data_IF_873169997362
#
_entry.id   IF_873169997362
#
_cell.length_a   1.000
_cell.length_b   1.000
_cell.length_c   1.000
_cell.angle_alpha   90.00
_cell.angle_beta   90.00
_cell.angle_gamma   90.00
#
_symmetry.space_group_name_H-M   'P 1'
#
loop_
_entity.id
_entity.type
_entity.pdbx_description
1 polymer ?
#
# COMPACT_ATOMS: atom_id res chain seq x y z
N UNK A 1 23.55 -11.09 -31.97
CA UNK A 1 23.43 -11.21 -29.96
C UNK A 1 22.32 -10.23 -30.09
N UNK A 2 20.90 -10.66 -29.39
CA UNK A 2 20.22 -9.74 -28.49
C UNK A 2 20.87 -8.83 -27.44
N UNK A 3 20.90 -7.46 -27.19
CA UNK A 3 21.65 -6.76 -26.23
C UNK A 3 20.26 -6.94 -25.03
N UNK A 4 21.23 -7.33 -24.31
CA UNK A 4 20.11 -7.90 -22.73
C UNK A 4 19.50 -6.97 -22.23
N UNK A 5 18.07 -6.46 -21.99
CA UNK A 5 17.50 -5.24 -21.55
C UNK A 5 17.79 -4.97 -20.20
N UNK A 6 17.86 -3.47 -19.84
CA UNK A 6 18.30 -2.89 -19.05
C UNK A 6 17.31 -2.98 -17.69
N UNK A 7 17.72 -3.50 -16.92
CA UNK A 7 17.24 -3.24 -15.50
C UNK A 7 15.86 -2.08 -15.07
N UNK A 8 16.12 -0.96 -16.04
CA UNK A 8 15.41 0.03 -15.72
C UNK A 8 13.89 -0.13 -16.65
N UNK A 9 14.15 -1.52 -17.67
CA UNK A 9 13.06 -1.76 -18.64
C UNK A 9 12.03 -2.37 -17.74
N UNK A 10 12.62 -2.94 -16.25
CA UNK A 10 11.49 -3.40 -15.74
C UNK A 10 10.56 -2.60 -14.59
N UNK A 11 11.44 -1.38 -14.12
CA UNK A 11 10.35 -0.53 -13.54
C UNK A 11 9.71 0.32 -13.61
N UNK A 12 8.52 -0.29 -13.52
CA UNK A 12 6.79 0.47 -13.87
C UNK A 12 6.85 2.26 -13.48
N UNK A 13 7.92 2.49 -12.69
CA UNK A 13 7.58 4.01 -12.09
C UNK A 13 8.33 4.91 -13.14
N UNK A 14 7.12 5.93 -13.62
CA UNK A 14 7.87 7.29 -14.47
C UNK A 14 8.28 8.35 -13.67
N UNK A 15 7.46 8.65 -12.66
CA UNK A 15 7.88 10.12 -11.80
C UNK A 15 6.68 10.00 -10.22
N UNK A 16 7.20 10.47 -9.10
CA UNK A 16 6.59 11.14 -8.28
C UNK A 16 5.63 11.93 -9.01
N UNK A 17 4.34 12.32 -8.48
CA UNK A 17 3.56 13.72 -8.66
C UNK A 17 3.11 14.34 -7.63
N UNK A 18 4.00 13.68 -6.68
CA UNK A 18 3.81 14.28 -5.48
C UNK A 18 4.46 13.65 -4.32
N UNK A 19 4.81 13.93 -2.85
CA UNK A 19 5.32 13.14 -2.02
C UNK A 19 4.75 11.54 -1.78
N UNK A 20 3.45 11.38 -1.97
CA UNK A 20 2.71 10.25 -1.48
C UNK A 20 2.23 8.86 -2.72
N UNK A 21 2.12 10.20 -4.07
CA UNK A 21 1.74 9.58 -4.95
C UNK A 21 2.64 9.27 -6.25
N UNK A 22 2.70 8.39 -6.69
CA UNK A 22 3.45 7.89 -8.10
C UNK A 22 2.47 7.48 -8.81
N UNK A 23 3.47 7.98 -10.25
CA UNK A 23 2.95 7.90 -11.83
C UNK A 23 3.53 6.59 -12.29
N UNK A 24 2.92 5.64 -12.70
CA UNK A 24 3.54 4.86 -13.97
C UNK A 24 3.45 5.30 -15.53
N UNK A 25 4.77 4.34 -16.00
CA UNK A 25 4.78 4.70 -17.70
C UNK A 25 3.18 4.36 -17.78
N UNK A 26 2.54 3.63 -18.03
CA UNK A 26 1.23 3.10 -18.45
C UNK A 26 0.21 4.22 -17.68
N UNK A 27 0.40 5.51 -17.06
CA UNK A 27 -0.52 6.20 -16.61
C UNK A 27 -1.54 6.03 -15.10
N UNK A 28 -0.97 4.83 -14.62
CA UNK A 28 -1.70 4.56 -13.64
C UNK A 28 -1.32 5.36 -12.51
N UNK A 29 -1.83 5.53 -11.22
CA UNK A 29 -1.36 6.19 -9.88
C UNK A 29 -1.42 5.58 -9.14
N UNK A 30 -0.84 5.73 -7.97
CA UNK A 30 -0.58 4.45 -6.79
C UNK A 30 -0.17 5.32 -5.59
N UNK A 31 -0.49 5.25 -4.32
CA UNK A 31 -0.29 5.56 -3.20
C UNK A 31 0.20 4.35 -2.21
N UNK A 32 1.49 4.46 -1.54
CA UNK A 32 1.12 3.23 -0.42
C UNK A 32 1.29 3.50 0.80
N UNK A 33 0.45 2.96 1.35
CA UNK A 33 -0.08 2.98 3.00
C UNK A 33 0.79 2.08 3.77
N UNK A 34 1.52 2.60 4.81
CA UNK A 34 2.13 1.10 6.08
C UNK A 34 0.93 1.23 6.78
N UNK A 35 0.49 -0.14 7.26
CA UNK A 35 -0.09 -0.15 8.12
C UNK A 35 0.29 -1.16 9.51
N UNK A 36 -0.03 -0.51 10.39
CA UNK A 36 0.74 -0.94 12.04
C UNK A 36 -0.05 -2.60 12.25
N UNK A 37 0.75 -3.42 12.88
CA UNK A 37 0.19 -4.46 13.18
C UNK A 37 -1.14 -4.51 14.16
N UNK A 38 -1.82 -5.74 14.11
CA UNK A 38 -2.83 -5.70 15.11
C UNK A 38 -3.26 -7.39 15.75
N UNK A 39 -2.49 -6.99 17.36
CA UNK A 39 -2.40 -8.00 18.16
C UNK A 39 -3.56 -9.04 18.35
N UNK A 40 -4.27 -9.60 17.57
CA UNK A 40 -5.58 -10.32 17.09
C UNK A 40 -5.61 -11.14 18.11
N UNK A 41 -4.39 -12.19 18.58
CA UNK A 41 -4.52 -13.21 19.89
C UNK A 41 -4.69 -12.42 21.22
N UNK A 42 -4.80 -11.52 21.29
CA UNK A 42 -4.63 -11.12 22.35
C UNK A 42 -6.38 -10.01 22.58
N UNK A 43 -6.78 -9.25 21.60
CA UNK A 43 -7.93 -8.60 21.05
C UNK A 43 -9.31 -9.34 21.75
N UNK A 44 -10.25 -8.99 22.10
CA UNK A 44 -11.95 -9.18 22.18
C UNK A 44 -12.19 -9.30 20.89
N UNK A 45 -13.20 -10.19 21.01
CA UNK A 45 -13.53 -10.56 19.74
C UNK A 45 -14.82 -9.66 19.01
N UNK A 46 -15.29 -8.59 19.85
CA UNK A 46 -16.15 -7.80 19.47
C UNK A 46 -14.97 -6.70 19.02
N UNK A 47 -14.12 -6.40 19.40
CA UNK A 47 -12.91 -5.65 18.62
C UNK A 47 -12.41 -6.27 17.29
N UNK A 48 -11.89 -7.24 17.23
CA UNK A 48 -11.76 -8.64 16.15
C UNK A 48 -12.95 -7.74 15.15
N UNK A 49 -14.21 -8.22 15.44
CA UNK A 49 -15.20 -8.18 14.55
C UNK A 49 -15.41 -6.75 14.18
N UNK A 50 -15.28 -5.62 14.88
CA UNK A 50 -15.56 -3.69 14.20
C UNK A 50 -14.06 -4.06 13.54
N UNK A 51 -13.32 -4.50 13.60
CA UNK A 51 -12.13 -4.16 12.30
C UNK A 51 -12.34 -5.51 11.29
N UNK A 52 -13.19 -6.09 11.22
CA UNK A 52 -13.45 -7.08 10.07
C UNK A 52 -14.32 -6.23 9.41
N UNK A 53 -15.39 -5.71 9.94
CA UNK A 53 -16.63 -4.62 9.11
C UNK A 53 -15.92 -3.47 8.81
N UNK A 54 -14.91 -2.57 9.47
CA UNK A 54 -14.38 -1.69 8.86
C UNK A 54 -13.63 -1.81 7.41
N UNK A 55 -12.48 -3.22 7.66
CA UNK A 55 -12.05 -3.32 6.54
C UNK A 55 -12.85 -3.73 5.28
N UNK A 56 -13.93 -4.59 5.46
CA UNK A 56 -14.59 -5.01 4.74
C UNK A 56 -15.44 -3.94 3.71
N UNK A 57 -16.03 -2.69 4.95
CA UNK A 57 -16.52 -1.74 4.20
C UNK A 57 -15.57 -1.00 3.61
N UNK A 58 -14.22 -0.42 3.64
CA UNK A 58 -13.45 0.15 3.01
C UNK A 58 -13.12 -0.48 1.04
N UNK A 59 -12.95 -1.83 1.53
CA UNK A 59 -12.96 -2.90 0.35
C UNK A 59 -14.00 -2.48 -0.25
N UNK A 60 -15.28 -2.58 0.13
CA UNK A 60 -16.48 -2.44 -0.64
C UNK A 60 -16.22 -1.03 -1.28
N UNK A 61 -16.00 0.13 -0.49
CA UNK A 61 -16.26 1.63 -1.52
C UNK A 61 -14.81 1.45 -2.53
N UNK A 62 -13.83 1.07 -2.57
CA UNK A 62 -12.89 0.52 -3.63
C UNK A 62 -13.57 -0.52 -4.78
N UNK A 63 -14.55 -0.68 -4.55
CA UNK A 63 -14.72 -1.95 -5.39
C UNK A 63 -15.87 -1.67 -6.87
N UNK A 64 -14.66 -0.45 -7.13
CA UNK A 64 -15.02 0.06 -8.86
C UNK A 64 -13.98 -0.40 -9.46
N UNK A 65 -14.16 -0.86 -11.19
CA UNK A 65 -13.16 -1.16 -11.84
C UNK A 65 -11.76 -0.11 -12.11
N UNK A 66 -12.42 0.86 -11.45
CA UNK A 66 -11.34 2.06 -11.56
C UNK A 66 -10.38 1.80 -10.74
N UNK A 67 -10.59 0.70 -9.49
CA UNK A 67 -9.17 0.81 -8.40
C UNK A 67 -9.15 -0.56 -8.30
N UNK A 68 -7.84 -0.48 -8.39
CA UNK A 68 -6.72 -2.34 -7.97
C UNK A 68 -5.92 -1.93 -6.15
N UNK A 69 -6.18 -2.89 -5.27
CA UNK A 69 -5.99 -2.93 -4.15
C UNK A 69 -4.79 -4.40 -3.93
N UNK A 70 -3.05 -3.77 -3.73
CA UNK A 70 -2.74 -4.53 -3.35
C UNK A 70 -2.24 -4.65 -1.89
N UNK A 71 -1.90 -5.87 -1.22
CA UNK A 71 -1.50 -6.13 -0.05
C UNK A 71 -0.35 -6.76 0.18
N UNK A 72 0.44 -6.03 0.71
CA UNK A 72 2.13 -6.76 0.54
C UNK A 72 2.70 -7.03 2.34
N UNK A 73 3.62 -8.05 2.30
CA UNK A 73 3.87 -8.10 3.78
C UNK A 73 5.34 -8.32 3.88
N UNK A 74 6.19 -7.22 4.30
CA UNK A 74 7.73 -7.10 4.09
C UNK A 74 8.34 -7.80 5.74
N UNK A 75 8.67 -9.39 5.72
CA UNK A 75 9.20 -9.96 6.87
C UNK A 75 10.63 -9.21 6.63
N UNK A 76 11.21 -8.74 7.87
CA UNK A 76 12.49 -8.26 8.12
C UNK A 76 13.08 -9.09 9.37
N UNK A 77 14.34 -9.54 9.47
CA UNK A 77 15.06 -10.01 10.65
C UNK A 77 15.27 -8.83 11.67
N UNK A 78 14.40 -9.32 13.21
CA UNK A 78 14.34 -8.08 13.89
C UNK A 78 14.96 -8.89 14.86
N UNK A 79 16.04 -7.92 15.91
CA UNK A 79 16.45 -8.23 17.35
C UNK A 79 15.57 -8.56 18.35
N UNK A 80 15.73 -9.94 19.41
CA UNK A 80 15.04 -10.11 20.09
C UNK A 80 15.65 -9.40 21.17
N UNK A 81 14.45 -8.41 21.20
CA UNK A 81 14.85 -7.03 22.37
C UNK A 81 13.67 -7.02 22.98
N UNK A 82 13.35 -6.95 24.52
CA UNK A 82 12.56 -6.45 25.26
C UNK A 82 13.26 -5.06 25.80
N UNK A 83 12.82 -4.09 25.61
CA UNK A 83 12.94 -2.98 26.35
C UNK A 83 11.82 -2.79 27.70
N UNK A 84 12.00 -3.21 28.88
CA UNK A 84 11.95 -3.10 29.60
C UNK A 84 12.72 -3.07 31.31
N UNK A 85 12.14 -1.88 32.20
CA UNK A 85 13.17 -2.00 32.86
C UNK A 85 13.05 -3.63 33.79
N UNK A 86 14.48 -4.21 34.06
CA UNK A 86 14.60 -5.14 34.79
C UNK A 86 15.18 -4.85 36.57
N UNK A 87 13.95 -5.34 37.40
CA UNK A 87 14.25 -4.73 38.48
C UNK A 87 14.17 -6.31 39.48
N UNK A 88 15.39 -6.18 40.01
CA UNK A 88 15.98 -7.63 41.28
C UNK A 88 16.16 -9.06 40.27
N UNK A 89 16.97 -9.68 41.47
CA UNK A 89 18.10 -10.35 41.22
C UNK A 89 17.29 -11.85 40.23
N UNK A 90 15.63 -12.00 40.67
CA UNK A 90 14.88 -12.78 39.90
C UNK A 90 14.58 -12.87 38.60
N UNK A 91 14.16 -11.33 38.13
CA UNK A 91 13.87 -11.06 36.97
C UNK A 91 14.96 -10.83 36.06
N UNK A 92 16.17 -10.26 36.29
CA UNK A 92 17.38 -10.52 36.13
C UNK A 92 17.56 -12.10 34.90
N UNK A 93 18.03 -12.87 36.44
CA UNK A 93 17.93 -13.54 35.44
C UNK A 93 17.19 -14.67 34.79
N UNK A 94 15.92 -14.44 34.36
CA UNK A 94 14.73 -14.88 34.02
C UNK A 94 14.75 -13.85 32.46
N UNK A 95 14.99 -12.71 32.43
CA UNK A 95 15.71 -11.95 30.94
C UNK A 95 16.58 -12.36 30.60
N UNK A 96 17.66 -12.62 31.32
CA UNK A 96 18.39 -13.21 30.52
C UNK A 96 18.61 -14.63 30.21
N UNK A 97 18.19 -15.42 30.41
CA UNK A 97 17.52 -17.16 30.08
C UNK A 97 16.53 -16.77 29.06
N UNK A 98 15.56 -16.03 28.86
CA UNK A 98 14.59 -15.30 27.74
C UNK A 98 15.05 -15.25 27.21
N UNK A 99 15.91 -14.51 26.98
CA UNK A 99 16.60 -13.26 26.06
C UNK A 99 17.42 -14.29 24.87
N UNK A 100 18.03 -15.36 25.95
CA UNK A 100 19.45 -16.29 25.21
C UNK A 100 18.55 -16.98 24.82
N UNK A 101 17.10 -17.23 24.94
CA UNK A 101 16.63 -18.34 24.09
C UNK A 101 15.65 -17.45 22.82
N UNK A 102 15.78 -16.50 22.95
CA UNK A 102 14.85 -16.26 21.82
C UNK A 102 15.93 -15.64 20.95
N UNK A 103 17.10 -15.32 21.32
CA UNK A 103 18.18 -14.71 20.10
C UNK A 103 18.64 -15.97 19.44
N UNK A 104 18.94 -17.16 20.17
CA UNK A 104 18.73 -18.56 19.45
C UNK A 104 18.10 -18.47 18.15
N UNK A 105 16.71 -18.18 17.81
CA UNK A 105 16.08 -18.16 16.94
C UNK A 105 16.27 -16.58 15.98
N UNK A 106 16.06 -16.80 15.33
CA UNK A 106 15.99 -15.95 13.89
C UNK A 106 14.28 -15.55 13.91
N UNK A 107 14.20 -14.01 14.82
CA UNK A 107 13.00 -13.43 14.75
C UNK A 107 12.79 -12.74 13.44
N UNK A 108 11.76 -12.37 13.17
CA UNK A 108 11.17 -11.20 12.11
C UNK A 108 10.32 -10.33 12.78
N UNK A 109 10.43 -9.63 12.30
CA UNK A 109 8.88 -8.33 12.14
C UNK A 109 8.40 -7.80 11.14
N UNK A 110 7.49 -8.52 11.16
CA UNK A 110 6.27 -8.15 9.64
C UNK A 110 5.69 -7.02 9.45
N UNK A 111 6.06 -6.23 8.50
CA UNK A 111 5.61 -5.00 7.95
C UNK A 111 4.70 -4.68 6.65
N UNK A 112 2.96 -4.76 7.36
CA UNK A 112 2.47 -4.48 6.17
C UNK A 112 2.41 -3.29 5.36
N UNK A 113 1.63 -3.37 4.08
CA UNK A 113 1.58 -2.43 3.17
C UNK A 113 0.49 -2.37 2.49
N UNK A 114 0.11 -1.80 2.27
CA UNK A 114 -1.20 -1.38 1.37
C UNK A 114 -1.02 -0.38 -0.44
N UNK A 115 -0.61 -1.02 -1.16
CA UNK A 115 -1.26 -0.36 -2.34
C UNK A 115 -1.99 0.31 -3.16
N UNK A 116 -2.81 1.07 -2.94
CA UNK A 116 -3.96 1.48 -4.08
C UNK A 116 -3.16 2.07 -5.49
N UNK A 117 -3.89 1.82 -6.20
CA UNK A 117 -3.75 1.79 -7.88
C UNK A 117 -5.28 2.60 -7.92
N UNK A 118 -5.08 3.83 -8.95
CA UNK A 118 -5.94 4.02 -9.73
C UNK A 118 -5.90 4.02 -11.30
N UNK A 119 -6.78 3.56 -11.79
CA UNK A 119 -6.48 3.21 -13.22
C UNK A 119 -7.42 3.85 -13.86
N UNK A 120 -7.23 4.49 -15.58
CA UNK A 120 -8.71 5.38 -16.18
C UNK A 120 -9.03 4.31 -16.62
N UNK A 121 -10.36 4.38 -16.82
CA UNK A 121 -11.45 3.68 -17.25
C UNK A 121 -11.37 2.85 -18.37
N UNK A 122 -10.58 1.88 -18.09
CA UNK A 122 -10.40 0.28 -18.71
C UNK A 122 -11.89 -0.62 -19.25
N UNK A 123 -11.97 -0.24 -20.57
CA UNK A 123 -13.06 -1.26 -21.37
C UNK A 123 -13.48 -0.10 -22.55
N UNK A 124 -14.48 -0.97 -23.30
CA UNK A 124 -15.00 -0.12 -24.38
C UNK A 124 -15.15 1.35 -24.36
N UNK A 125 -15.14 1.59 -23.09
CA UNK A 125 -15.56 3.51 -22.62
C UNK A 125 -14.08 3.82 -23.04
N UNK A 126 -12.70 3.45 -22.76
CA UNK A 126 -11.59 3.50 -23.24
C UNK A 126 -10.62 3.73 -24.46
N UNK A 127 -11.18 2.77 -25.34
CA UNK A 127 -11.28 3.45 -26.64
C UNK A 127 -12.54 3.63 -27.70
N UNK A 128 -13.97 4.33 -26.78
CA UNK A 128 -14.40 5.31 -27.07
C UNK A 128 -14.01 6.88 -27.01
N UNK A 129 -13.36 6.93 -25.82
CA UNK A 129 -12.56 8.08 -25.58
C UNK A 129 -11.41 8.46 -26.28
N UNK A 130 -10.57 7.31 -26.41
CA UNK A 130 -9.42 7.69 -27.43
C UNK A 130 -9.87 8.15 -28.79
N UNK A 131 -10.55 7.29 -29.65
CA UNK A 131 -11.32 7.90 -30.67
C UNK A 131 -11.69 9.39 -30.66
N UNK A 132 -12.41 9.55 -29.51
CA UNK A 132 -12.96 11.11 -28.93
C UNK A 132 -11.78 11.65 -28.94
N UNK A 133 -10.35 11.17 -28.58
CA UNK A 133 -9.06 11.88 -28.31
C UNK A 133 -9.03 12.57 -29.32
N UNK A 134 -8.58 11.60 -30.47
CA UNK A 134 -8.34 11.79 -31.73
C UNK A 134 -9.03 12.41 -32.74
N UNK A 135 -10.64 12.68 -32.54
CA UNK A 135 -11.88 13.29 -33.22
C UNK A 135 -11.31 14.39 -32.91
N UNK A 136 -11.20 15.01 -31.63
CA UNK A 136 -11.57 16.48 -30.69
C UNK A 136 -10.04 17.42 -31.39
N UNK A 137 -9.11 16.64 -31.62
CA UNK A 137 -7.90 17.66 -32.21
C UNK A 137 -7.46 18.89 -31.63
N UNK A 138 -6.02 18.43 -30.46
CA UNK A 138 -5.33 19.75 -29.66
C UNK A 138 -6.02 20.67 -28.87
N UNK A 139 -7.19 20.39 -28.29
CA UNK A 139 -8.20 21.06 -27.25
C UNK A 139 -8.59 20.22 -26.38
N UNK A 140 -8.19 19.12 -26.29
CA UNK A 140 -8.04 18.28 -25.14
C UNK A 140 -7.08 18.24 -24.26
N UNK A 141 -6.18 19.30 -23.92
CA UNK A 141 -5.05 19.15 -22.99
C UNK A 141 -5.69 19.85 -21.50
N UNK A 142 -6.75 20.56 -21.85
CA UNK A 142 -7.73 21.18 -20.68
C UNK A 142 -8.62 19.86 -19.68
N UNK A 143 -9.00 19.28 -20.70
CA UNK A 143 -10.04 18.45 -20.32
C UNK A 143 -9.32 16.92 -19.58
N UNK A 144 -7.93 16.50 -20.54
CA UNK A 144 -7.43 15.42 -19.63
C UNK A 144 -6.38 15.87 -18.58
N UNK A 145 -6.28 17.46 -18.26
CA UNK A 145 -5.56 18.01 -17.28
C UNK A 145 -6.57 17.88 -15.78
N UNK A 146 -8.24 18.10 -16.31
CA UNK A 146 -9.20 18.20 -15.54
C UNK A 146 -9.37 16.64 -14.91
N UNK A 147 -9.29 15.70 -15.45
CA UNK A 147 -9.28 14.18 -15.61
C UNK A 147 -8.29 13.54 -14.38
N UNK A 148 -7.25 13.99 -14.67
CA UNK A 148 -5.87 13.82 -13.64
C UNK A 148 -5.97 14.29 -12.45
N UNK A 149 -6.28 15.70 -11.94
CA UNK A 149 -6.91 16.14 -11.35
C UNK A 149 -7.88 15.34 -10.60
N UNK A 150 -8.80 15.43 -11.11
CA UNK A 150 -10.10 14.67 -10.18
C UNK A 150 -9.04 12.85 -10.31
N UNK A 151 -8.63 12.57 -10.68
CA UNK A 151 -8.06 10.89 -10.15
C UNK A 151 -6.78 11.61 -9.05
N UNK A 152 -6.13 11.93 -9.16
CA UNK A 152 -4.98 12.80 -7.86
C UNK A 152 -5.89 13.03 -6.65
N UNK A 153 -7.10 13.60 -6.62
CA UNK A 153 -8.27 13.79 -5.33
C UNK A 153 -8.68 12.56 -4.63
N UNK A 154 -8.85 11.83 -5.87
CA UNK A 154 -9.56 10.62 -5.71
C UNK A 154 -8.76 10.02 -5.00
N UNK A 155 -7.20 9.34 -5.24
CA UNK A 155 -6.80 8.67 -4.83
C UNK A 155 -5.94 9.12 -3.64
N UNK A 156 -6.04 10.16 -2.73
CA UNK A 156 -5.74 11.21 -1.83
C UNK A 156 -7.26 10.75 -0.98
N UNK A 157 -8.11 11.22 -1.09
CA UNK A 157 -9.13 10.95 -0.81
C UNK A 157 -9.45 9.35 -0.02
N UNK A 158 -9.28 8.35 -0.89
CA UNK A 158 -9.74 6.96 -0.62
C UNK A 158 -7.94 6.77 0.31
N UNK A 159 -6.60 7.21 0.07
CA UNK A 159 -5.79 6.86 1.10
C UNK A 159 -6.08 7.83 2.17
N UNK A 160 -7.71 8.69 2.53
CA UNK A 160 -6.98 8.80 4.05
C UNK A 160 -8.11 8.22 4.37
N UNK A 161 -9.44 7.73 3.90
CA UNK A 161 -10.66 7.51 4.09
C UNK A 161 -9.90 5.69 4.78
N UNK A 162 -9.05 5.26 4.16
CA UNK A 162 -8.50 4.14 4.70
C UNK A 162 -7.27 4.34 5.96
N UNK A 163 -6.97 5.41 6.15
CA UNK A 163 -5.87 6.01 7.36
C UNK A 163 -7.10 6.04 8.42
N UNK A 164 -8.33 6.71 8.24
CA UNK A 164 -8.96 7.16 9.48
C UNK A 164 -9.65 6.08 10.20
#
# INVERSE_FOLDING_TARGET
MARDRSPADFIPYARHVDAETILTHDGLLLTVIAIDGFPAETADDSELAHRRDVRDLALRTLGSSEWAVMAHVLRRPAPARIDAPVVGAYAAALDARYTGALTARRLFEDRHFLTLIRRPLQGHVGLLEEFARLARGAGSSESARHDRAADLRAIREAARTLLA
#
